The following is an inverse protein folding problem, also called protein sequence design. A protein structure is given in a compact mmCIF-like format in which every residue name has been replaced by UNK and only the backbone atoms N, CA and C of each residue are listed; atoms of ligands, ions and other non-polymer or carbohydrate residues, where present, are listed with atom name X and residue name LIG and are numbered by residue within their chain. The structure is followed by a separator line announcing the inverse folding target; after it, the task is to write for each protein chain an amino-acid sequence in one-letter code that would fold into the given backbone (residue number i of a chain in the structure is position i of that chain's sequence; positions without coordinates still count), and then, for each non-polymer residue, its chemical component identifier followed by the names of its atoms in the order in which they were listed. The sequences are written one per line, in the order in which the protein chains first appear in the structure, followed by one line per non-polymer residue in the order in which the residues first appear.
data_IF_188907265395
#
_entry.id   IF_188907265395
#
_cell.length_a   1.000
_cell.length_b   1.000
_cell.length_c   1.000
_cell.angle_alpha   90.00
_cell.angle_beta   90.00
_cell.angle_gamma   90.00
#
_symmetry.space_group_name_H-M   'P 1'
#
loop_
_entity.id
_entity.type
_entity.pdbx_description
1 polymer ?
#
# COMPACT_ATOMS: atom_id res chain seq x y z
N UNK A 1 -11.16 -14.02 -7.39
CA UNK A 1 -12.60 -13.11 -6.78
C UNK A 1 -12.66 -13.04 -5.16
N UNK A 2 -12.03 -12.86 -4.55
CA UNK A 2 -12.37 -12.88 -2.91
C UNK A 2 -13.49 -11.65 -2.51
N UNK A 3 -13.86 -11.61 -1.68
CA UNK A 3 -14.69 -10.90 -1.13
C UNK A 3 -14.68 -10.67 -0.04
N UNK A 4 -14.00 -9.69 0.52
CA UNK A 4 -13.19 -9.63 2.22
C UNK A 4 -12.77 -10.41 2.51
N UNK A 5 -11.11 -10.32 2.49
CA UNK A 5 -10.34 -11.28 3.30
C UNK A 5 -9.81 -10.33 4.34
N UNK A 6 -9.28 -10.90 5.42
CA UNK A 6 -8.84 -10.29 6.61
C UNK A 6 -7.31 -11.11 7.16
N UNK A 7 -6.34 -10.78 6.13
CA UNK A 7 -5.05 -11.19 6.64
C UNK A 7 -4.11 -10.34 7.73
N UNK A 8 -4.28 -11.77 9.28
CA UNK A 8 -3.71 -10.73 10.37
C UNK A 8 -2.69 -11.74 10.29
N UNK A 9 -1.39 -11.63 11.29
CA UNK A 9 -0.37 -11.78 11.70
C UNK A 9 1.15 -11.61 10.55
N UNK A 10 1.80 -12.65 10.89
CA UNK A 10 3.49 -12.37 9.45
C UNK A 10 2.75 -13.71 7.86
N UNK A 11 2.78 -12.98 7.41
CA UNK A 11 3.00 -13.87 5.78
C UNK A 11 4.21 -13.31 4.94
N UNK A 12 4.00 -14.02 4.12
CA UNK A 12 5.09 -13.73 2.82
C UNK A 12 3.88 -13.88 1.68
N UNK A 13 3.64 -13.35 1.26
CA UNK A 13 2.35 -13.33 -0.14
C UNK A 13 3.41 -12.84 -1.43
N UNK A 14 3.15 -13.89 -2.58
CA UNK A 14 3.77 -13.63 -3.54
C UNK A 14 3.01 -12.35 -4.63
N UNK A 15 1.49 -12.85 -4.63
CA UNK A 15 0.76 -11.74 -5.43
C UNK A 15 -0.51 -11.47 -4.18
N UNK A 16 -0.76 -10.46 -3.57
CA UNK A 16 -2.27 -10.41 -2.88
C UNK A 16 -2.81 -9.07 -3.72
N UNK A 17 -4.40 -10.03 -4.14
CA UNK A 17 -5.53 -9.35 -5.10
C UNK A 17 -6.88 -9.35 -3.92
N UNK A 18 -7.13 -8.03 -3.50
CA UNK A 18 -8.46 -8.30 -2.72
C UNK A 18 -9.24 -6.95 -3.32
N UNK A 19 -10.39 -7.00 -2.87
CA UNK A 19 -11.56 -5.93 -2.73
C UNK A 19 -12.17 -6.05 -1.52
N UNK A 20 -11.82 -4.62 -0.43
CA UNK A 20 -12.61 -4.43 0.78
C UNK A 20 -11.29 -5.46 1.82
N UNK A 21 -10.44 -5.69 1.54
CA UNK A 21 -9.77 -6.59 1.97
C UNK A 21 -8.95 -5.97 3.26
N UNK A 22 -8.56 -6.54 4.26
CA UNK A 22 -7.71 -6.07 5.29
C UNK A 22 -6.46 -6.89 5.84
N UNK A 23 -5.00 -6.11 5.80
CA UNK A 23 -4.07 -6.84 6.13
C UNK A 23 -3.46 -5.98 7.19
N UNK A 24 -3.37 -6.85 8.14
CA UNK A 24 -2.86 -6.36 9.43
C UNK A 24 -1.28 -7.51 10.33
N UNK A 25 -0.74 -6.49 10.53
CA UNK A 25 0.69 -7.64 11.02
C UNK A 25 1.74 -7.11 10.46
N UNK A 26 2.56 -7.80 9.89
CA UNK A 26 4.06 -7.54 9.59
C UNK A 26 3.66 -9.08 7.57
N UNK A 27 3.77 -7.73 6.77
CA UNK A 27 3.50 -8.79 5.32
C UNK A 27 4.54 -8.05 4.41
N UNK A 28 5.02 -9.38 3.63
CA UNK A 28 5.93 -9.10 2.74
C UNK A 28 5.66 -9.88 1.68
N UNK A 29 4.88 -8.70 0.25
CA UNK A 29 4.12 -8.95 -0.84
C UNK A 29 5.08 -8.51 -2.02
N UNK A 30 5.35 -9.36 -2.69
CA UNK A 30 6.13 -8.84 -3.90
C UNK A 30 5.00 -8.09 -4.63
N UNK A 31 3.48 -8.94 -5.70
CA UNK A 31 2.56 -7.82 -5.61
C UNK A 31 1.62 -7.53 -4.85
N UNK A 32 1.20 -6.26 -5.01
CA UNK A 32 0.06 -5.89 -3.95
C UNK A 32 -1.19 -5.22 -4.98
N UNK A 33 -2.22 -5.61 -4.89
CA UNK A 33 -3.03 -4.90 -5.52
C UNK A 33 -4.90 -4.67 -4.99
N UNK A 34 -4.84 -3.86 -4.52
CA UNK A 34 -6.16 -3.29 -3.76
C UNK A 34 -7.17 -2.40 -4.02
N UNK A 35 -8.51 -2.81 -4.32
CA UNK A 35 -9.68 -1.95 -4.60
C UNK A 35 -10.22 -1.24 -3.04
N UNK A 36 -10.48 -0.45 -2.55
CA UNK A 36 -11.13 -0.41 -1.09
C UNK A 36 -10.12 -0.72 0.06
N UNK A 37 -9.00 -1.34 -0.09
CA UNK A 37 -7.99 -2.31 0.85
C UNK A 37 -7.20 -1.19 1.81
N UNK A 38 -7.29 -1.80 3.12
CA UNK A 38 -6.72 -1.19 4.09
C UNK A 38 -5.50 -2.07 4.96
N UNK A 39 -4.20 -1.72 4.86
CA UNK A 39 -3.32 -2.11 5.14
C UNK A 39 -2.55 -1.41 6.61
N UNK A 40 -2.54 -2.33 7.47
CA UNK A 40 -1.83 -1.62 9.11
C UNK A 40 -0.51 -2.70 9.63
N UNK A 41 -0.16 -1.85 10.22
CA UNK A 41 1.11 -2.74 10.96
C UNK A 41 2.71 -2.26 9.85
N UNK A 42 3.51 -3.48 9.44
CA UNK A 42 4.71 -3.23 8.84
C UNK A 42 4.29 -4.06 7.19
N UNK A 43 4.50 -3.39 6.55
CA UNK A 43 4.80 -3.78 4.87
C UNK A 43 5.69 -3.62 3.70
N UNK A 44 5.81 -4.31 3.29
CA UNK A 44 7.25 -4.49 2.58
C UNK A 44 6.50 -4.56 1.24
N UNK A 45 6.60 -4.04 -0.48
CA UNK A 45 5.40 -4.35 -1.00
C UNK A 45 7.10 -3.78 -2.32
N UNK A 46 6.91 -5.00 -3.28
CA UNK A 46 7.96 -4.89 -4.82
C UNK A 46 7.03 -3.84 -5.40
N UNK A 47 5.84 -4.55 -5.81
CA UNK A 47 4.94 -3.80 -6.59
C UNK A 47 3.36 -3.38 -5.54
N UNK A 48 3.12 -2.20 -5.31
CA UNK A 48 1.80 -1.64 -4.86
C UNK A 48 0.38 -0.81 -5.69
N UNK A 49 -0.55 -1.85 -6.16
CA UNK A 49 -1.47 -0.74 -7.11
C UNK A 49 -2.59 -0.76 -6.47
N UNK A 50 -3.25 0.69 -6.02
CA UNK A 50 -4.08 0.82 -4.86
C UNK A 50 -5.64 1.62 -5.61
N UNK A 51 -6.55 1.44 -5.65
CA UNK A 51 -7.56 2.52 -5.87
C UNK A 51 -8.02 2.87 -4.19
N UNK A 52 -8.21 3.69 -3.78
CA UNK A 52 -9.26 3.69 -2.45
C UNK A 52 -8.24 2.68 -1.35
N UNK A 53 -7.41 3.24 -1.24
CA UNK A 53 -6.05 2.24 -0.45
C UNK A 53 -6.11 2.70 1.02
N UNK A 54 -6.01 2.13 1.87
CA UNK A 54 -5.30 3.06 3.34
C UNK A 54 -4.23 2.34 3.71
N UNK A 55 -3.10 2.49 3.54
CA UNK A 55 -1.91 2.46 4.18
C UNK A 55 -1.48 3.08 5.67
N UNK A 56 -1.42 2.31 7.29
CA UNK A 56 -1.04 2.99 8.18
C UNK A 56 -0.05 1.64 8.83
N UNK A 57 1.15 2.74 9.32
CA UNK A 57 2.10 2.17 10.15
C UNK A 57 3.85 2.29 8.68
N UNK A 58 4.36 1.31 8.87
CA UNK A 58 5.52 1.47 8.39
C UNK A 58 5.65 0.71 7.02
N UNK A 59 5.67 1.09 5.92
CA UNK A 59 5.60 0.89 4.62
C UNK A 59 7.02 1.09 3.78
N UNK A 60 6.93 0.04 3.21
CA UNK A 60 8.47 -0.08 2.18
C UNK A 60 7.79 -0.28 0.65
N UNK A 61 7.33 0.58 -0.55
CA UNK A 61 7.12 0.28 -1.58
C UNK A 61 8.81 0.73 -2.54
N UNK A 62 8.50 -0.36 -3.53
CA UNK A 62 9.33 -0.47 -4.64
C UNK A 62 8.97 0.32 -5.91
N UNK A 63 7.69 0.37 -5.53
CA UNK A 63 6.57 0.57 -7.31
C UNK A 63 5.16 1.36 -6.76
N UNK A 64 5.12 1.95 -6.91
CA UNK A 64 3.56 2.05 -5.95
C UNK A 64 2.38 2.90 -6.44
N UNK A 65 1.27 2.43 -7.37
CA UNK A 65 0.60 3.29 -8.01
C UNK A 65 -1.00 3.75 -7.46
N UNK A 66 -1.21 4.83 -7.34
CA UNK A 66 -2.33 4.88 -6.50
C UNK A 66 -3.25 6.00 -6.95
N UNK A 67 -4.62 5.98 -6.83
CA UNK A 67 -5.44 7.39 -6.78
C UNK A 67 -6.42 6.72 -5.58
N UNK A 68 -6.35 7.93 -5.21
CA UNK A 68 -6.89 8.04 -3.78
C UNK A 68 -6.73 7.08 -2.58
N UNK A 69 -5.59 7.28 -2.81
CA UNK A 69 -4.55 6.03 -1.49
C UNK A 69 -4.09 7.67 -0.35
N UNK A 70 -3.96 6.54 0.81
CA UNK A 70 -3.71 7.19 2.28
C UNK A 70 -2.67 6.51 2.53
N UNK A 71 -1.52 7.00 2.82
CA UNK A 71 -0.21 6.33 3.62
C UNK A 71 -0.04 7.56 4.59
N UNK A 72 0.58 6.61 5.91
CA UNK A 72 0.28 6.90 7.38
C UNK A 72 1.33 6.93 7.85
N UNK A 73 2.34 7.29 8.50
CA UNK A 73 3.28 7.14 9.80
C UNK A 73 4.29 7.28 9.25
N UNK A 74 5.22 6.19 8.69
CA UNK A 74 6.49 6.46 8.05
C UNK A 74 6.23 5.12 6.82
N UNK A 75 6.79 6.34 5.40
CA UNK A 75 6.52 5.38 4.10
C UNK A 75 7.60 5.82 3.74
N UNK A 76 8.65 4.74 3.04
CA UNK A 76 9.50 4.69 2.24
C UNK A 76 9.26 4.13 0.77
N UNK A 77 8.67 5.43 -0.85
CA UNK A 77 8.73 4.71 -1.92
C UNK A 77 9.90 5.00 -3.04
N UNK A 78 9.73 4.45 -3.81
CA UNK A 78 10.57 4.24 -4.87
C UNK A 78 9.82 4.68 -6.18
N UNK A 79 9.78 5.44 -6.98
CA UNK A 79 8.96 5.62 -8.18
C UNK A 79 7.37 5.39 -7.53
N UNK A 80 7.11 6.66 -7.17
CA UNK A 80 5.25 6.99 -6.90
C UNK A 80 4.50 7.47 -8.42
N UNK A 81 3.54 7.05 -8.45
CA UNK A 81 2.76 7.72 -9.84
C UNK A 81 0.77 7.13 -9.08
N UNK A 82 0.51 8.90 -8.85
CA UNK A 82 -0.79 8.88 -8.27
C UNK A 82 -1.67 9.90 -8.45
N UNK A 83 -2.55 9.92 -8.24
CA UNK A 83 -3.78 10.95 -8.63
C UNK A 83 -4.79 11.08 -6.85
N UNK A 84 -4.73 12.36 -6.50
CA UNK A 84 -4.99 12.14 -4.82
C UNK A 84 -4.54 11.47 -3.87
N UNK A 85 -3.20 11.18 -3.85
CA UNK A 85 -2.82 10.25 -2.66
C UNK A 85 -2.07 11.22 -1.43
N UNK A 86 -2.48 10.72 -0.14
CA UNK A 86 -1.99 11.43 0.79
C UNK A 86 -0.95 10.82 1.56
N UNK A 87 0.22 11.65 2.08
CA UNK A 87 0.94 10.91 2.87
C UNK A 87 0.98 11.87 4.23
N UNK A 88 0.99 11.15 5.06
CA UNK A 88 1.11 11.78 6.66
C UNK A 88 2.50 11.13 7.61
N UNK A 89 2.99 12.64 8.16
CA UNK A 89 4.17 12.12 9.08
C UNK A 89 5.29 12.20 8.40
N UNK A 90 6.45 11.16 8.07
CA UNK A 90 7.60 10.87 7.74
C UNK A 90 7.54 9.89 6.06
N UNK A 91 7.47 10.68 5.46
CA UNK A 91 7.77 9.93 3.47
C UNK A 91 9.14 10.52 2.93
N UNK A 92 9.45 9.62 2.57
CA UNK A 92 10.97 9.54 2.03
C UNK A 92 10.55 8.69 0.52
N UNK A 93 10.54 9.78 -0.47
CA UNK A 93 9.80 9.31 -2.03
C UNK A 93 11.15 9.75 -2.97
N UNK A 94 11.56 8.83 -4.07
CA UNK A 94 12.82 8.96 -4.87
C UNK A 94 11.79 8.58 -5.84
N UNK A 95 11.69 10.26 -6.84
CA UNK A 95 10.61 9.73 -8.13
C UNK A 95 9.40 9.82 -7.89
N UNK A 96 8.43 10.88 -7.82
CA UNK A 96 7.07 11.16 -7.37
C UNK A 96 6.41 11.85 -9.21
N UNK A 97 4.95 11.17 -9.92
CA UNK A 97 4.93 11.32 -10.50
C UNK A 97 3.39 11.90 -10.87
N UNK A 98 2.49 12.85 -10.45
CA UNK A 98 1.29 13.18 -10.26
C UNK A 98 0.70 14.35 -9.82
N UNK A 99 -0.24 14.20 -10.06
CA UNK A 99 -1.59 14.97 -10.25
C UNK A 99 -2.16 15.07 -8.42
N UNK A 100 -2.10 16.18 -7.60
CA UNK A 100 -2.28 16.19 -6.49
C UNK A 100 -1.80 15.14 -5.29
N UNK A 101 -0.56 15.34 -5.17
CA UNK A 101 0.12 14.51 -4.27
C UNK A 101 0.83 15.27 -3.48
#
# INVERSE_FOLDING_TARGET
MGEGCTWSRVHMVWGAHGLGCTWSGVHMVWGAHGLGCTWSGVHMAWGAHGLGCTWSGVHMAWGAHGLGCTWSWVNMAWGEHGLGCTWSWVNMVWGAHGLGC
#
